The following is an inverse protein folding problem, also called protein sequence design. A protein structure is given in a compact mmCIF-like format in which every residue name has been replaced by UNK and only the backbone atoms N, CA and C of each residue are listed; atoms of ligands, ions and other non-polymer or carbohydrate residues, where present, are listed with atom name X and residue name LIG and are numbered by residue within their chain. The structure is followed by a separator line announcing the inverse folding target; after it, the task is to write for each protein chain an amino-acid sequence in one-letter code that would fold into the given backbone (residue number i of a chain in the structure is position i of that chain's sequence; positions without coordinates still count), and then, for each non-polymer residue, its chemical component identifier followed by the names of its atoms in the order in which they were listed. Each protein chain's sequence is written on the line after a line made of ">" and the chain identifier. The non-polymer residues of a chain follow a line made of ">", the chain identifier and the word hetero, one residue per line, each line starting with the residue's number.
data_IF_863465836999
#
_entry.id   IF_863465836999
#
_cell.length_a   1.000
_cell.length_b   1.000
_cell.length_c   1.000
_cell.angle_alpha   90.00
_cell.angle_beta   90.00
_cell.angle_gamma   90.00
#
_symmetry.space_group_name_H-M   'P 1'
#
loop_
_entity.id
_entity.type
_entity.pdbx_description
1 polymer ?
#
# COMPACT_ATOMS: atom_id res chain seq x y z
N UNK A 1 -75.25 17.97 56.65
CA UNK A 1 -75.74 18.81 55.31
C UNK A 1 -75.15 18.31 54.31
N UNK A 2 -75.64 18.95 53.35
CA UNK A 2 -75.64 17.94 51.76
C UNK A 2 -75.40 17.97 50.95
N UNK A 3 -75.36 16.82 49.22
CA UNK A 3 -76.69 16.73 48.34
C UNK A 3 -75.90 15.69 47.67
N UNK A 4 -76.85 15.01 47.52
CA UNK A 4 -77.01 14.00 46.36
C UNK A 4 -76.31 13.96 45.40
N UNK A 5 -76.23 12.60 44.20
CA UNK A 5 -77.00 11.75 43.96
C UNK A 5 -77.04 11.81 41.99
N UNK A 6 -76.74 10.47 41.80
CA UNK A 6 -77.44 9.55 40.62
C UNK A 6 -77.22 10.68 39.08
N UNK A 7 -77.24 10.02 37.73
CA UNK A 7 -77.90 8.61 37.53
C UNK A 7 -76.96 8.54 36.08
N UNK A 8 -76.96 7.19 35.83
CA UNK A 8 -77.40 6.55 34.63
C UNK A 8 -76.38 6.79 33.33
N UNK A 9 -75.65 5.52 32.59
CA UNK A 9 -75.92 4.96 31.87
C UNK A 9 -76.81 4.89 30.40
N UNK A 10 -76.11 3.58 29.58
CA UNK A 10 -76.94 4.09 27.92
C UNK A 10 -75.70 5.02 27.11
N UNK A 11 -75.17 4.48 25.97
CA UNK A 11 -75.85 3.30 24.64
C UNK A 11 -74.62 3.34 24.00
N UNK A 12 -74.72 1.55 23.67
CA UNK A 12 -73.73 1.23 22.14
C UNK A 12 -74.25 1.24 21.16
N UNK A 13 -73.39 1.30 20.08
CA UNK A 13 -74.25 0.93 18.36
C UNK A 13 -73.08 1.93 17.26
N UNK A 14 -73.56 1.16 16.44
CA UNK A 14 -71.78 1.17 15.44
C UNK A 14 -71.59 2.21 14.33
N UNK A 15 -70.66 2.04 13.78
CA UNK A 15 -70.92 2.40 12.39
C UNK A 15 -70.02 1.48 11.25
N UNK A 16 -70.43 1.20 10.09
CA UNK A 16 -70.11 0.39 9.16
C UNK A 16 -69.16 0.87 8.58
N UNK A 17 -68.68 -0.03 7.54
CA UNK A 17 -68.60 -0.17 6.14
C UNK A 17 -66.85 0.54 5.43
N UNK A 18 -65.72 0.61 5.25
CA UNK A 18 -65.79 0.23 3.72
C UNK A 18 -64.46 -0.37 3.21
N UNK A 19 -65.16 -1.78 2.35
CA UNK A 19 -64.27 -2.60 1.47
C UNK A 19 -63.36 -1.21 0.60
N UNK A 20 -61.56 -1.21 0.45
CA UNK A 20 -61.30 -0.68 -0.46
C UNK A 20 -60.56 -1.39 -1.50
N UNK A 21 -60.77 -2.05 -2.48
CA UNK A 21 -60.30 -2.91 -3.26
C UNK A 21 -59.00 -1.74 -3.94
N UNK A 22 -57.53 -2.44 -3.92
CA UNK A 22 -55.91 -2.06 -3.88
C UNK A 22 -55.77 -2.77 -5.62
N UNK A 23 -56.36 -2.17 -6.56
CA UNK A 23 -56.18 -2.90 -7.82
C UNK A 23 -54.64 -3.43 -8.42
N UNK A 24 -54.25 -4.62 -8.47
CA UNK A 24 -53.25 -5.15 -9.32
C UNK A 24 -52.83 -4.00 -10.41
N UNK A 25 -51.99 -3.38 -10.08
CA UNK A 25 -51.09 -3.05 -11.39
C UNK A 25 -49.86 -3.53 -11.99
N UNK A 26 -50.47 -4.60 -12.85
CA UNK A 26 -49.29 -5.13 -13.85
C UNK A 26 -48.49 -4.19 -14.80
N UNK A 27 -47.11 -4.44 -14.07
CA UNK A 27 -45.94 -3.37 -14.94
C UNK A 27 -45.47 -4.03 -15.59
N UNK A 28 -45.43 -3.92 -16.80
CA UNK A 28 -45.17 -4.66 -18.42
C UNK A 28 -43.67 -4.66 -18.67
N UNK A 29 -42.52 -5.12 -18.45
CA UNK A 29 -40.83 -5.06 -18.41
C UNK A 29 -40.60 -5.26 -19.98
N UNK A 30 -40.67 -3.60 -20.19
CA UNK A 30 -40.72 -3.52 -21.92
C UNK A 30 -38.94 -3.92 -21.84
N UNK A 31 -38.49 -5.23 -22.82
CA UNK A 31 -37.26 -5.41 -23.18
C UNK A 31 -36.42 -4.01 -24.28
N UNK A 32 -35.56 -3.41 -23.85
CA UNK A 32 -34.68 -2.86 -24.88
C UNK A 32 -33.64 -3.18 -25.01
N UNK A 33 -33.31 -3.80 -25.81
CA UNK A 33 -31.65 -4.29 -26.48
C UNK A 33 -31.16 -2.75 -27.48
N UNK A 34 -29.80 -2.17 -27.09
CA UNK A 34 -29.59 -1.43 -27.64
C UNK A 34 -28.64 -0.69 -27.74
N UNK A 35 -27.14 -1.61 -28.30
CA UNK A 35 -25.97 -1.40 -28.14
C UNK A 35 -25.80 0.41 -28.54
N UNK A 36 -24.83 0.77 -27.13
CA UNK A 36 -24.16 1.75 -27.62
C UNK A 36 -22.39 1.21 -26.90
N UNK A 37 -21.87 1.27 -28.22
CA UNK A 37 -20.20 0.27 -28.14
C UNK A 37 -19.52 1.94 -28.88
N UNK A 38 -18.69 2.47 -27.76
CA UNK A 38 -17.99 3.19 -28.14
C UNK A 38 -17.30 4.16 -26.83
N UNK A 39 -16.03 4.08 -26.42
CA UNK A 39 -15.09 4.84 -25.70
C UNK A 39 -14.83 4.86 -24.33
N UNK A 40 -14.14 3.48 -23.94
CA UNK A 40 -13.78 3.46 -22.55
C UNK A 40 -12.34 1.92 -22.63
N UNK A 41 -11.30 2.54 -23.69
CA UNK A 41 -10.46 1.70 -23.63
C UNK A 41 -9.23 1.45 -23.05
N UNK A 42 -9.29 1.69 -21.39
CA UNK A 42 -8.62 2.19 -20.26
C UNK A 42 -8.72 1.11 -19.34
N UNK A 43 -9.90 0.53 -18.99
CA UNK A 43 -9.67 -0.72 -17.84
C UNK A 43 -10.21 -1.95 -17.96
N UNK A 44 -9.22 -2.79 -19.14
CA UNK A 44 -8.93 -3.98 -19.63
C UNK A 44 -8.96 -5.21 -18.47
N UNK A 45 -8.11 -4.57 -17.38
CA UNK A 45 -8.33 -5.53 -16.89
C UNK A 45 -8.95 -6.23 -15.40
N UNK A 46 -9.76 -5.26 -14.84
CA UNK A 46 -11.02 -5.81 -13.95
C UNK A 46 -12.08 -6.53 -14.36
N UNK A 47 -12.66 -6.22 -16.05
CA UNK A 47 -13.79 -6.93 -16.48
C UNK A 47 -13.43 -8.15 -17.04
N UNK A 48 -12.11 -8.94 -17.30
CA UNK A 48 -11.63 -10.32 -17.69
C UNK A 48 -11.40 -10.99 -16.08
N UNK A 49 -11.18 -10.30 -15.02
CA UNK A 49 -10.46 -10.68 -13.73
C UNK A 49 -12.40 -11.58 -13.43
N UNK A 50 -13.20 -10.84 -13.50
CA UNK A 50 -14.62 -10.48 -13.32
C UNK A 50 -15.29 -11.87 -14.05
N UNK A 51 -15.00 -12.22 -15.13
CA UNK A 51 -15.62 -13.90 -15.87
C UNK A 51 -14.49 -14.30 -15.69
N UNK A 52 -13.68 -14.80 -15.24
CA UNK A 52 -12.47 -15.84 -14.78
C UNK A 52 -13.11 -16.15 -13.28
N UNK A 53 -13.62 -15.44 -12.53
CA UNK A 53 -14.17 -15.40 -11.03
C UNK A 53 -15.45 -16.55 -11.29
N UNK A 54 -16.22 -15.62 -12.14
CA UNK A 54 -17.66 -16.11 -12.16
C UNK A 54 -17.55 -17.54 -12.81
N UNK A 55 -17.01 -17.64 -13.93
CA UNK A 55 -16.56 -19.22 -14.49
C UNK A 55 -15.93 -20.20 -13.08
N UNK A 56 -15.21 -19.78 -12.37
CA UNK A 56 -14.51 -20.55 -11.30
C UNK A 56 -15.09 -20.79 -9.87
N UNK A 57 -16.35 -19.72 -9.68
CA UNK A 57 -17.57 -19.85 -8.49
C UNK A 57 -18.67 -20.74 -9.32
N UNK A 58 -19.00 -20.79 -10.70
CA UNK A 58 -19.67 -21.78 -11.23
C UNK A 58 -19.48 -23.16 -11.51
N UNK A 59 -18.06 -23.27 -11.28
CA UNK A 59 -17.45 -24.89 -11.71
C UNK A 59 -17.53 -25.08 -10.25
N UNK A 60 -17.10 -24.53 -9.46
CA UNK A 60 -17.10 -25.22 -8.06
C UNK A 60 -18.84 -25.08 -7.14
N UNK A 61 -19.80 -24.53 -7.88
CA UNK A 61 -20.85 -24.27 -7.38
C UNK A 61 -21.59 -25.80 -8.38
N UNK A 62 -21.03 -26.66 -9.14
CA UNK A 62 -21.42 -27.92 -9.77
C UNK A 62 -21.45 -28.97 -9.17
N UNK A 63 -20.24 -29.06 -8.02
CA UNK A 63 -19.43 -30.38 -7.35
C UNK A 63 -20.11 -30.70 -6.39
N UNK A 64 -20.76 -31.64 -5.91
CA UNK A 64 -22.06 -32.12 -5.29
C UNK A 64 -21.32 -32.39 -3.60
N UNK A 65 -21.89 -31.76 -2.43
CA UNK A 65 -21.69 -31.86 -1.31
C UNK A 65 -21.27 -33.63 -0.45
N UNK A 66 -20.23 -33.51 0.24
CA UNK A 66 -20.35 -35.05 0.44
C UNK A 66 -20.86 -35.46 1.66
N UNK A 67 -21.15 -36.58 1.46
CA UNK A 67 -22.47 -37.35 2.88
C UNK A 67 -21.12 -37.45 3.80
N UNK A 68 -21.45 -37.45 4.99
CA UNK A 68 -20.49 -37.82 6.13
C UNK A 68 -20.04 -39.44 6.00
N UNK A 69 -19.98 -40.31 5.71
CA UNK A 69 -19.41 -41.86 5.20
C UNK A 69 -18.89 -41.36 4.32
N UNK A 70 -18.87 -40.59 3.35
CA UNK A 70 -17.84 -40.60 1.88
C UNK A 70 -16.93 -39.77 2.25
N UNK A 71 -17.12 -39.24 3.21
CA UNK A 71 -16.40 -37.89 3.81
C UNK A 71 -15.35 -38.52 4.63
N UNK A 72 -15.38 -39.82 5.53
CA UNK A 72 -14.37 -40.65 6.51
C UNK A 72 -14.16 -41.57 4.97
N UNK A 73 -14.62 -42.07 3.99
CA UNK A 73 -14.33 -43.27 3.67
C UNK A 73 -12.98 -42.46 2.47
N UNK A 74 -13.01 -41.09 2.32
CA UNK A 74 -12.21 -40.08 0.85
C UNK A 74 -10.65 -39.89 2.45
N UNK A 75 -11.26 -39.49 3.48
CA UNK A 75 -10.26 -39.45 4.68
C UNK A 75 -8.98 -40.49 4.83
N UNK A 76 -9.67 -41.44 4.72
CA UNK A 76 -8.95 -42.87 4.84
C UNK A 76 -7.85 -43.25 4.07
N UNK A 77 -8.38 -42.86 2.67
CA UNK A 77 -7.78 -43.31 1.58
C UNK A 77 -6.93 -42.27 1.76
N UNK A 78 -7.00 -40.85 1.64
CA UNK A 78 -6.38 -39.77 1.89
C UNK A 78 -4.30 -40.13 2.71
N UNK A 79 -5.32 -40.42 4.11
CA UNK A 79 -4.26 -40.82 5.19
C UNK A 79 -3.57 -41.93 4.43
N UNK A 80 -3.61 -42.75 3.63
CA UNK A 80 -3.16 -44.25 2.86
C UNK A 80 -2.13 -43.87 1.76
N UNK A 81 -1.80 -42.32 1.75
CA UNK A 81 -1.68 -41.68 0.21
C UNK A 81 -1.92 -41.20 -0.77
N UNK A 82 -3.77 -41.76 -0.95
CA UNK A 82 -3.71 -41.74 -2.03
C UNK A 82 -4.01 -39.99 -2.69
N UNK A 83 -3.67 -39.77 -3.59
CA UNK A 83 -3.66 -38.55 -4.10
C UNK A 83 -4.58 -38.31 -5.23
N UNK A 84 -5.08 -39.38 -5.38
CA UNK A 84 -6.87 -38.90 -6.14
C UNK A 84 -8.16 -38.52 -4.94
N UNK A 85 -7.89 -39.75 -4.15
CA UNK A 85 -8.46 -39.07 -3.06
C UNK A 85 -8.48 -37.98 -2.11
N UNK A 86 -6.73 -37.10 -1.67
CA UNK A 86 -6.76 -35.85 -1.41
C UNK A 86 -7.61 -35.02 -2.59
N UNK A 87 -7.20 -35.00 -3.81
CA UNK A 87 -8.09 -33.76 -4.96
C UNK A 87 -9.41 -33.73 -4.81
N UNK A 88 -10.21 -35.47 -4.36
CA UNK A 88 -11.26 -35.05 -4.55
C UNK A 88 -12.19 -34.84 -3.18
N UNK A 89 -11.23 -34.87 -2.43
CA UNK A 89 -11.81 -34.36 -0.80
C UNK A 89 -11.89 -32.66 -0.78
N UNK A 90 -10.43 -32.28 -1.28
CA UNK A 90 -10.25 -30.50 -2.10
C UNK A 90 -11.42 -30.14 -2.56
N UNK A 91 -11.65 -30.99 -3.77
CA UNK A 91 -12.74 -30.53 -4.62
C UNK A 91 -13.69 -30.00 -4.18
N UNK A 92 -15.03 -31.21 -3.46
CA UNK A 92 -15.69 -31.62 -2.78
C UNK A 92 -15.86 -30.05 -1.88
N UNK A 93 -14.73 -29.54 -1.40
CA UNK A 93 -14.86 -28.66 0.19
C UNK A 93 -14.74 -26.90 -0.68
N UNK A 94 -14.32 -26.93 -2.00
CA UNK A 94 -13.68 -25.47 -2.38
C UNK A 94 -14.77 -24.45 -1.84
N UNK A 95 -16.36 -24.92 -2.11
CA UNK A 95 -17.16 -23.93 -1.68
C UNK A 95 -17.32 -23.93 -0.05
N UNK A 96 -16.36 -24.23 0.46
CA UNK A 96 -16.26 -23.58 1.77
C UNK A 96 -15.21 -22.80 2.08
N UNK A 97 -14.35 -22.84 1.34
CA UNK A 97 -13.14 -22.11 1.28
C UNK A 97 -14.07 -20.34 0.75
N UNK A 98 -14.37 -20.86 -0.17
CA UNK A 98 -14.91 -19.27 -0.60
C UNK A 98 -16.46 -18.52 0.45
N UNK A 99 -16.66 -19.54 1.47
CA UNK A 99 -17.53 -19.01 2.16
C UNK A 99 -16.94 -18.27 3.19
N UNK A 100 -15.63 -18.71 3.71
CA UNK A 100 -14.96 -18.64 4.75
C UNK A 100 -13.74 -16.78 4.46
N UNK A 101 -13.61 -17.32 2.38
CA UNK A 101 -12.78 -15.90 2.00
C UNK A 101 -13.64 -14.78 2.00
N UNK A 102 -15.13 -14.95 1.93
CA UNK A 102 -15.88 -13.60 1.44
C UNK A 102 -15.92 -12.72 2.96
N UNK A 103 -15.69 -13.39 3.74
CA UNK A 103 -15.24 -12.60 5.36
C UNK A 103 -14.03 -11.90 5.85
N UNK A 104 -13.05 -11.43 4.65
CA UNK A 104 -11.86 -11.05 4.60
C UNK A 104 -11.93 -10.00 3.51
N UNK A 105 -13.08 -9.94 2.70
CA UNK A 105 -12.69 -9.24 1.81
C UNK A 105 -12.51 -7.65 1.90
N UNK A 106 -12.23 -6.81 0.97
CA UNK A 106 -11.88 -5.57 1.04
C UNK A 106 -10.94 -5.27 2.11
N UNK A 107 -9.71 -5.82 2.44
CA UNK A 107 -8.59 -5.74 3.20
C UNK A 107 -7.29 -5.85 2.56
N UNK A 108 -7.54 -5.46 1.18
CA UNK A 108 -5.81 -5.23 0.55
C UNK A 108 -5.47 -6.30 -0.20
N UNK A 109 -6.21 -7.23 -0.16
CA UNK A 109 -6.48 -8.69 -1.26
C UNK A 109 -7.64 -8.86 -1.90
N UNK A 110 -7.36 -9.34 -3.32
CA UNK A 110 -8.61 -9.13 -4.32
C UNK A 110 -9.23 -10.94 -3.80
N UNK A 111 -10.43 -10.64 -3.89
CA UNK A 111 -10.98 -12.01 -3.65
C UNK A 111 -10.34 -13.16 -4.50
N UNK A 112 -9.92 -12.89 -5.28
CA UNK A 112 -9.35 -14.42 -5.91
C UNK A 112 -8.02 -14.88 -5.42
N UNK A 113 -7.34 -14.40 -5.05
CA UNK A 113 -6.20 -14.24 -4.03
C UNK A 113 -6.25 -14.81 -2.78
N UNK A 114 -7.51 -13.99 -2.22
CA UNK A 114 -8.61 -14.56 -0.73
C UNK A 114 -8.61 -16.31 -0.86
N UNK A 115 -8.91 -16.82 -2.28
CA UNK A 115 -9.59 -17.68 -2.20
C UNK A 115 -8.40 -19.06 -2.49
N UNK A 116 -7.74 -18.19 -3.07
CA UNK A 116 -6.37 -18.87 -3.78
C UNK A 116 -5.06 -19.64 -2.36
N UNK A 117 -5.53 -18.51 -1.51
CA UNK A 117 -4.99 -18.81 -0.48
C UNK A 117 -5.26 -19.53 0.75
N UNK A 118 -6.57 -19.19 1.14
CA UNK A 118 -7.35 -20.65 1.21
C UNK A 118 -7.68 -21.99 0.84
N UNK A 119 -7.47 -22.20 0.10
CA UNK A 119 -7.57 -22.96 -1.20
C UNK A 119 -6.01 -23.99 -0.64
N UNK A 120 -4.64 -23.28 -0.27
CA UNK A 120 -3.69 -23.88 0.04
C UNK A 120 -4.08 -24.73 1.59
N UNK A 121 -4.33 -23.18 2.52
CA UNK A 121 -4.94 -24.11 3.67
C UNK A 121 -5.82 -24.60 3.73
N UNK A 122 -6.57 -24.98 3.37
CA UNK A 122 -7.25 -26.27 2.73
C UNK A 122 -6.42 -27.90 2.49
N UNK A 123 -5.92 -28.15 1.39
CA UNK A 123 -5.17 -28.44 1.25
C UNK A 123 -3.76 -29.27 2.26
N UNK A 124 -3.56 -27.87 3.09
CA UNK A 124 -2.81 -28.60 4.21
C UNK A 124 -3.74 -29.08 5.47
N UNK A 125 -4.93 -28.98 5.31
CA UNK A 125 -6.06 -29.02 6.61
C UNK A 125 -6.35 -30.64 5.87
N UNK A 126 -6.24 -31.15 5.04
CA UNK A 126 -6.82 -32.44 4.24
C UNK A 126 -5.61 -33.41 4.60
N UNK A 127 -4.14 -33.17 3.83
CA UNK A 127 -2.85 -33.81 4.36
C UNK A 127 -3.45 -34.09 6.16
N UNK A 128 -3.33 -33.48 6.93
CA UNK A 128 -3.47 -33.51 8.39
C UNK A 128 -4.60 -33.98 9.15
N UNK A 129 -5.00 -34.50 8.30
CA UNK A 129 -6.87 -34.62 9.25
C UNK A 129 -6.98 -35.89 9.44
N UNK A 130 -7.36 -36.44 10.53
CA UNK A 130 -7.57 -37.67 11.28
C UNK A 130 -9.33 -37.97 11.07
N UNK A 131 -9.45 -38.85 10.67
CA UNK A 131 -10.88 -39.21 10.36
C UNK A 131 -11.56 -39.93 11.45
N UNK A 132 -10.54 -40.37 12.38
CA UNK A 132 -10.67 -41.19 13.74
C UNK A 132 -11.21 -40.62 14.64
N UNK A 133 -10.93 -39.29 14.53
CA UNK A 133 -11.36 -38.30 15.90
C UNK A 133 -13.13 -37.76 15.65
N UNK A 134 -13.88 -38.22 15.16
CA UNK A 134 -14.89 -38.26 15.03
C UNK A 134 -15.85 -37.01 14.61
N UNK A 135 -14.81 -35.44 14.56
CA UNK A 135 -14.97 -34.58 13.82
C UNK A 135 -15.28 -34.65 12.52
N UNK A 136 -16.24 -33.29 11.73
CA UNK A 136 -16.10 -33.32 10.03
C UNK A 136 -14.88 -32.28 10.14
N UNK A 137 -14.59 -32.93 9.00
CA UNK A 137 -13.31 -32.14 8.18
C UNK A 137 -13.39 -30.63 8.31
N UNK A 138 -14.60 -30.29 8.10
CA UNK A 138 -15.06 -28.62 7.16
C UNK A 138 -14.48 -28.21 8.76
N UNK A 139 -14.88 -28.94 9.73
CA UNK A 139 -14.64 -28.19 11.76
C UNK A 139 -12.91 -28.12 11.70
N UNK A 140 -12.35 -28.72 11.23
CA UNK A 140 -10.97 -28.80 11.28
C UNK A 140 -10.58 -28.01 10.66
N UNK A 141 -10.90 -27.60 8.99
CA UNK A 141 -10.02 -27.40 8.09
C UNK A 141 -10.03 -25.58 8.52
N UNK A 142 -11.42 -25.04 9.60
CA UNK A 142 -11.66 -24.10 8.65
C UNK A 142 -10.48 -23.01 10.11
N UNK A 143 -9.81 -23.27 10.58
CA UNK A 143 -8.13 -23.19 11.12
C UNK A 143 -7.02 -22.62 10.18
N UNK A 144 -7.21 -23.73 9.31
CA UNK A 144 -5.76 -23.93 8.64
C UNK A 144 -6.40 -22.99 7.12
N UNK A 145 -7.44 -23.02 6.69
CA UNK A 145 -8.00 -22.17 5.75
C UNK A 145 -7.86 -20.37 6.16
N UNK A 146 -8.41 -20.31 7.70
CA UNK A 146 -7.84 -18.62 8.38
C UNK A 146 -6.74 -18.60 8.81
N UNK A 147 -5.88 -19.56 9.11
CA UNK A 147 -4.13 -19.22 9.36
C UNK A 147 -4.02 -18.74 8.05
N UNK A 148 -3.77 -19.75 6.88
CA UNK A 148 -3.08 -19.32 5.25
C UNK A 148 -4.08 -17.84 5.00
N UNK A 149 -5.05 -17.53 4.77
CA UNK A 149 -5.86 -16.23 4.35
C UNK A 149 -4.93 -15.08 5.62
N UNK A 150 -4.99 -15.38 6.59
CA UNK A 150 -4.42 -13.89 7.55
C UNK A 150 -3.04 -14.04 7.26
N UNK A 151 -2.26 -15.15 7.06
CA UNK A 151 -1.06 -14.71 6.69
C UNK A 151 -0.36 -14.53 5.50
N UNK A 152 -1.43 -14.70 4.47
CA UNK A 152 -1.30 -13.79 2.91
C UNK A 152 -1.91 -12.81 3.28
N UNK A 153 -2.57 -12.06 3.98
CA UNK A 153 -2.91 -11.12 3.99
C UNK A 153 -2.00 -9.72 5.23
N UNK A 154 -1.41 -10.98 6.30
CA UNK A 154 -0.40 -9.91 6.53
C UNK A 154 0.79 -9.71 5.56
N UNK A 155 0.96 -10.62 4.54
CA UNK A 155 2.69 -10.39 3.38
C UNK A 155 2.20 -9.27 2.51
N UNK A 156 1.25 -10.01 1.82
CA UNK A 156 0.56 -9.01 0.96
C UNK A 156 -0.29 -8.11 0.33
N UNK A 157 -1.55 -7.83 1.86
CA UNK A 157 -2.44 -6.99 1.63
C UNK A 157 -2.10 -5.97 2.12
N UNK A 158 -0.78 -5.08 2.21
CA UNK A 158 -0.43 -3.70 2.19
C UNK A 158 0.55 -3.78 1.11
N UNK A 159 0.46 -2.40 0.38
CA UNK A 159 1.73 -1.51 -0.21
C UNK A 159 2.67 -1.72 0.13
N UNK A 160 2.73 -1.11 1.59
CA UNK A 160 4.08 -1.32 2.76
C UNK A 160 3.87 -2.54 3.53
N UNK A 161 4.79 -3.42 3.37
CA UNK A 161 4.93 -4.70 4.16
C UNK A 161 5.04 -4.13 5.61
N UNK A 162 4.41 -5.14 6.35
CA UNK A 162 4.53 -4.82 8.12
C UNK A 162 5.26 -6.54 8.74
N UNK A 163 6.38 -6.45 9.42
CA UNK A 163 6.45 -7.57 9.84
C UNK A 163 5.57 -8.66 10.64
N UNK A 164 5.22 -9.61 10.33
CA UNK A 164 4.14 -10.97 10.48
C UNK A 164 3.93 -9.96 12.56
N UNK A 165 5.57 -10.38 13.26
CA UNK A 165 5.39 -9.98 14.61
C UNK A 165 4.51 -8.73 15.01
N UNK A 166 4.48 -8.34 14.40
CA UNK A 166 4.03 -6.67 14.19
C UNK A 166 2.34 -6.55 13.65
N UNK A 167 2.18 -7.50 12.93
CA UNK A 167 0.41 -7.09 12.39
C UNK A 167 -0.34 -7.52 13.30
N UNK A 168 0.16 -8.10 14.16
CA UNK A 168 -1.01 -8.37 15.65
C UNK A 168 -0.98 -7.25 16.35
N UNK A 169 -0.51 -6.59 16.82
CA UNK A 169 0.14 -5.19 17.02
C UNK A 169 -0.75 -4.49 16.53
N UNK A 170 -0.35 -4.19 15.52
CA UNK A 170 -1.34 -2.85 14.04
C UNK A 170 -2.78 -3.64 14.54
N UNK A 171 -3.27 -4.87 14.08
CA UNK A 171 -4.61 -4.65 14.69
C UNK A 171 -5.06 -4.77 15.80
N UNK A 172 -4.35 -4.70 16.36
CA UNK A 172 -5.12 -4.47 18.15
C UNK A 172 -5.17 -2.94 18.34
N UNK A 173 -4.29 -2.30 17.83
CA UNK A 173 -4.16 -0.67 17.94
C UNK A 173 -5.48 -0.13 16.99
N UNK A 174 -5.65 -0.80 15.78
CA UNK A 174 -6.93 -0.41 15.13
C UNK A 174 -7.98 -0.59 15.67
N UNK A 175 -8.33 -1.86 16.35
CA UNK A 175 -9.82 -1.94 16.84
C UNK A 175 -9.83 -1.22 18.46
N UNK A 176 -8.92 -1.11 18.55
CA UNK A 176 -8.97 -0.41 20.28
C UNK A 176 -8.96 1.37 19.86
N UNK A 177 -8.71 1.34 18.92
CA UNK A 177 -8.65 3.27 17.85
C UNK A 177 -10.13 3.41 17.71
N UNK A 178 -10.47 2.67 16.84
CA UNK A 178 -11.95 2.20 16.75
C UNK A 178 -13.15 2.34 18.00
N UNK A 179 -12.83 1.90 19.04
CA UNK A 179 -13.49 1.36 20.46
C UNK A 179 -13.34 2.53 21.21
N UNK A 180 -12.15 3.33 21.41
CA UNK A 180 -11.44 4.60 21.96
C UNK A 180 -12.84 5.49 21.34
N UNK A 181 -12.63 5.92 19.94
CA UNK A 181 -13.29 7.17 18.78
C UNK A 181 -14.80 6.70 19.43
N UNK A 182 -15.37 5.83 19.89
CA UNK A 182 -16.37 5.69 19.66
C UNK A 182 -17.11 5.79 21.29
N UNK A 183 -16.25 5.69 21.96
CA UNK A 183 -16.29 5.63 23.57
C UNK A 183 -16.05 7.14 23.72
N UNK A 184 -15.16 7.88 23.45
CA UNK A 184 -14.83 9.37 24.10
C UNK A 184 -15.33 10.26 22.85
N UNK A 185 -16.04 10.17 21.75
CA UNK A 185 -16.62 10.88 20.50
C UNK A 185 -15.55 11.60 20.27
N UNK A 186 -14.63 11.45 19.84
CA UNK A 186 -13.14 12.11 19.64
C UNK A 186 -12.27 11.06 18.89
N UNK A 187 -11.25 11.49 18.29
CA UNK A 187 -10.10 10.71 18.07
C UNK A 187 -9.15 10.46 19.14
N UNK A 188 -9.22 9.32 19.44
CA UNK A 188 -8.03 9.11 20.62
C UNK A 188 -6.41 9.51 20.59
N UNK A 189 -5.72 9.70 21.57
CA UNK A 189 -4.29 10.32 21.29
C UNK A 189 -4.02 8.73 21.03
N UNK A 190 -2.07 9.37 20.65
CA UNK A 190 -1.41 8.02 20.88
C UNK A 190 -1.09 7.04 22.34
N UNK A 191 -1.18 8.02 23.12
CA UNK A 191 -1.16 7.74 24.41
C UNK A 191 -2.07 6.62 25.03
N UNK A 192 -3.19 7.38 24.74
CA UNK A 192 -4.69 6.67 25.12
C UNK A 192 -5.06 5.48 24.50
N UNK A 193 -4.00 5.04 23.75
CA UNK A 193 -4.25 3.67 22.45
C UNK A 193 -3.06 2.92 23.39
N UNK A 194 -1.62 3.23 23.57
CA UNK A 194 -0.76 2.63 24.30
C UNK A 194 -1.14 2.37 25.96
N UNK A 195 -2.16 3.08 26.32
CA UNK A 195 -2.22 2.47 27.83
C UNK A 195 -3.19 1.61 27.48
N UNK A 196 -4.40 1.87 26.54
CA UNK A 196 -5.59 0.52 26.49
C UNK A 196 -4.81 -0.59 25.17
N UNK A 197 -3.94 -0.23 24.83
CA UNK A 197 -3.12 -1.53 24.52
C UNK A 197 -2.07 -2.26 24.90
N UNK A 198 -1.62 -1.49 26.00
CA UNK A 198 -0.36 -2.28 26.79
C UNK A 198 0.70 -1.97 26.07
N UNK A 199 1.22 -1.31 25.04
CA UNK A 199 2.29 -1.38 23.94
C UNK A 199 2.71 0.22 24.55
N UNK A 200 4.29 0.06 24.04
CA UNK A 200 4.83 1.51 24.51
C UNK A 200 4.77 2.42 23.46
N UNK A 201 4.26 3.71 24.13
CA UNK A 201 4.18 4.75 23.05
C UNK A 201 4.95 5.04 21.20
N UNK A 202 6.15 4.94 21.80
CA UNK A 202 6.97 4.72 20.41
C UNK A 202 6.77 3.53 19.44
N UNK A 203 6.08 2.26 19.74
CA UNK A 203 5.66 1.19 18.88
C UNK A 203 4.29 1.73 18.47
N UNK A 204 3.77 2.18 19.38
CA UNK A 204 1.92 2.92 19.14
C UNK A 204 1.95 3.87 17.97
N UNK A 205 3.07 4.87 18.04
CA UNK A 205 3.06 5.94 17.42
C UNK A 205 3.85 5.42 15.54
N UNK A 206 4.74 4.59 15.57
CA UNK A 206 5.75 3.71 14.81
C UNK A 206 4.76 3.27 13.40
N UNK A 207 3.94 2.15 13.98
CA UNK A 207 2.97 1.72 13.85
C UNK A 207 1.87 2.48 13.25
N UNK A 208 1.25 3.33 14.16
CA UNK A 208 0.23 4.00 13.67
C UNK A 208 0.63 4.87 12.20
N UNK A 209 1.70 5.30 11.92
CA UNK A 209 2.63 6.02 10.72
C UNK A 209 2.49 5.26 9.67
N UNK A 210 2.63 3.89 9.62
CA UNK A 210 2.53 3.02 9.16
C UNK A 210 1.27 2.84 8.39
N UNK A 211 0.18 2.98 8.93
CA UNK A 211 -1.14 2.95 8.69
C UNK A 211 -1.83 4.33 7.83
N UNK A 212 -1.03 5.21 8.05
CA UNK A 212 -1.44 6.26 6.99
C UNK A 212 -1.74 5.35 5.49
N UNK A 213 -3.13 5.93 5.38
CA UNK A 213 -3.49 5.24 3.89
C UNK A 213 -2.89 5.93 2.64
N UNK A 214 -2.35 4.44 1.55
CA UNK A 214 -1.56 5.23 0.86
C UNK A 214 -2.63 6.04 -0.38
N UNK A 215 -1.52 6.96 -0.48
CA UNK A 215 -2.52 8.28 -2.13
C UNK A 215 -1.84 7.57 -3.20
N UNK A 216 -2.73 7.44 -4.30
CA UNK A 216 -1.98 7.10 -5.70
C UNK A 216 -1.80 8.63 -6.21
N UNK A 217 -0.75 8.89 -6.53
CA UNK A 217 -0.22 9.46 -7.29
C UNK A 217 -1.06 9.92 -8.76
N UNK A 218 -0.89 8.66 -9.41
CA UNK A 218 -1.68 8.78 -10.71
C UNK A 218 -3.27 9.49 -10.68
N UNK A 219 -3.60 9.12 -9.12
CA UNK A 219 -5.19 9.66 -9.38
C UNK A 219 -5.70 11.58 -9.79
N UNK A 220 -7.01 11.21 -10.45
CA UNK A 220 -6.97 12.50 -11.06
C UNK A 220 -8.03 13.21 -9.81
N UNK A 221 -7.30 14.92 -10.02
CA UNK A 221 -7.49 15.44 -8.94
C UNK A 221 -8.78 16.07 -9.24
N UNK A 222 -8.80 16.57 -10.18
CA UNK A 222 -10.39 17.37 -10.99
C UNK A 222 -11.02 15.97 -11.81
N UNK A 223 -12.49 16.37 -12.05
CA UNK A 223 -13.93 15.59 -12.06
C UNK A 223 -13.26 15.17 -14.12
N UNK A 224 -12.40 16.67 -14.42
CA UNK A 224 -12.53 16.47 -16.08
C UNK A 224 -11.21 15.70 -16.23
N UNK A 225 -10.07 15.09 -15.52
CA UNK A 225 -9.13 14.19 -15.19
C UNK A 225 -7.88 14.63 -16.17
N UNK A 226 -7.75 16.14 -16.17
CA UNK A 226 -6.24 16.74 -16.78
C UNK A 226 -5.52 16.98 -15.85
N UNK A 227 -5.74 16.93 -14.35
CA UNK A 227 -4.84 16.81 -14.07
C UNK A 227 -4.37 15.67 -12.20
N UNK A 228 -3.26 15.40 -12.49
CA UNK A 228 -2.91 14.47 -11.57
C UNK A 228 -1.40 14.87 -10.66
N UNK A 229 -1.70 14.09 -9.36
CA UNK A 229 -0.81 14.88 -8.37
C UNK A 229 0.71 14.13 -8.56
N UNK A 230 1.11 13.83 -9.55
CA UNK A 230 2.25 13.20 -9.92
C UNK A 230 2.55 15.25 -10.54
N UNK A 231 1.98 15.53 -11.33
CA UNK A 231 2.43 17.02 -11.99
C UNK A 231 2.84 18.15 -10.97
N UNK A 232 2.60 17.84 -9.67
CA UNK A 232 3.06 18.67 -8.83
C UNK A 232 3.95 18.12 -7.67
N UNK A 233 4.59 16.94 -8.20
CA UNK A 233 5.98 16.29 -7.37
C UNK A 233 7.00 16.90 -8.37
N UNK A 234 7.00 17.02 -9.39
CA UNK A 234 8.31 17.22 -10.04
C UNK A 234 9.26 18.45 -9.76
N UNK A 235 10.29 17.30 -9.55
CA UNK A 235 11.40 17.55 -9.23
C UNK A 235 12.30 18.54 -8.01
N UNK A 236 12.18 18.54 -7.14
CA UNK A 236 13.50 19.45 -6.34
C UNK A 236 14.76 19.41 -7.14
N UNK A 237 14.79 17.83 -7.68
CA UNK A 237 16.23 17.55 -8.11
C UNK A 237 16.77 17.87 -8.97
N UNK A 238 15.96 18.94 -10.16
CA UNK A 238 16.64 19.31 -11.14
C UNK A 238 17.08 20.73 -10.73
N UNK A 239 18.38 20.69 -11.26
CA UNK A 239 19.31 21.98 -10.72
C UNK A 239 18.59 23.09 -11.75
N UNK A 240 18.17 24.25 -10.47
CA UNK A 240 17.63 25.32 -11.91
C UNK A 240 18.64 25.75 -13.04
N UNK A 241 17.86 26.43 -13.74
CA UNK A 241 18.56 26.55 -14.69
C UNK A 241 19.35 27.90 -14.82
N UNK A 242 19.05 28.56 -13.88
CA UNK A 242 20.12 29.83 -13.54
C UNK A 242 21.67 29.35 -12.53
N UNK A 243 21.12 28.15 -11.83
CA UNK A 243 22.47 27.94 -10.97
C UNK A 243 23.26 26.97 -12.11
N UNK A 244 22.66 25.78 -12.94
CA UNK A 244 23.59 25.49 -13.79
C UNK A 244 24.22 26.69 -15.06
N UNK A 245 23.99 27.92 -15.41
CA UNK A 245 24.21 29.06 -16.10
C UNK A 245 25.53 29.80 -15.05
N UNK A 246 25.14 29.52 -13.55
CA UNK A 246 26.06 30.48 -12.95
C UNK A 246 27.46 29.39 -12.89
N UNK A 247 26.85 28.56 -12.60
CA UNK A 247 28.50 27.18 -12.61
C UNK A 247 29.30 26.93 -13.89
N UNK A 248 28.57 27.24 -15.09
CA UNK A 248 29.43 27.41 -16.22
C UNK A 248 30.33 28.79 -16.29
N UNK A 249 29.44 30.39 -16.12
CA UNK A 249 29.89 31.45 -16.13
C UNK A 249 31.57 30.94 -14.96
N UNK A 250 31.16 30.81 -13.73
CA UNK A 250 31.79 30.66 -13.00
C UNK A 250 33.36 29.69 -13.28
N UNK A 251 32.78 28.83 -14.06
CA UNK A 251 33.85 27.68 -14.63
C UNK A 251 34.86 28.66 -15.76
N UNK A 252 34.40 29.02 -16.55
CA UNK A 252 34.47 30.13 -17.42
C UNK A 252 35.60 31.25 -17.11
N UNK A 253 34.94 31.82 -15.92
CA UNK A 253 35.80 33.34 -15.42
C UNK A 253 36.92 31.76 -14.98
N UNK A 254 37.13 31.11 -13.70
CA UNK A 254 38.33 30.21 -13.25
C UNK A 254 39.13 30.35 -14.63
N UNK A 255 38.48 29.74 -15.79
CA UNK A 255 39.27 29.09 -17.03
C UNK A 255 40.74 30.31 -17.65
N UNK A 256 39.97 31.60 -17.08
CA UNK A 256 40.25 32.87 -17.65
C UNK A 256 41.59 33.19 -16.39
N UNK A 257 41.04 33.63 -15.44
CA UNK A 257 41.77 33.36 -14.35
C UNK A 257 42.75 32.54 -14.28
N UNK A 258 43.08 31.67 -14.30
CA UNK A 258 44.03 30.26 -14.96
C UNK A 258 44.83 30.93 -16.23
N UNK A 259 44.33 31.41 -16.85
CA UNK A 259 44.99 31.64 -18.15
C UNK A 259 45.77 32.78 -18.03
N UNK A 260 45.41 33.73 -17.39
CA UNK A 260 46.53 34.73 -16.42
C UNK A 260 48.18 34.71 -16.15
N UNK A 261 48.00 33.68 -15.58
CA UNK A 261 48.83 32.68 -14.77
C UNK A 261 50.07 31.74 -15.69
N UNK A 262 51.52 32.03 -15.09
CA UNK A 262 52.17 31.28 -16.03
C UNK A 262 51.66 30.05 -15.91
N UNK A 263 52.23 28.99 -17.42
CA UNK A 263 51.91 27.99 -17.21
C UNK A 263 52.16 26.63 -16.30
N UNK A 264 53.39 26.75 -15.56
CA UNK A 264 53.15 26.14 -14.42
C UNK A 264 53.13 26.31 -13.15
N UNK A 265 52.69 27.56 -12.89
CA UNK A 265 51.59 27.62 -11.10
C UNK A 265 50.34 27.74 -11.79
N UNK A 266 49.90 27.47 -12.87
CA UNK A 266 48.27 27.48 -13.20
C UNK A 266 47.74 25.75 -13.00
N UNK A 267 48.88 24.64 -13.44
CA UNK A 267 48.94 23.45 -13.44
C UNK A 267 48.84 23.41 -12.18
N UNK A 268 49.75 23.68 -11.38
CA UNK A 268 49.39 23.54 -10.09
C UNK A 268 48.60 23.92 -9.18
N UNK A 269 47.44 24.69 -8.98
CA UNK A 269 46.30 24.97 -8.75
C UNK A 269 45.37 23.99 -9.68
N UNK A 270 44.96 23.06 -10.34
CA UNK A 270 44.31 22.53 -11.84
C UNK A 270 44.11 21.54 -10.89
N UNK A 271 45.96 20.91 -10.55
CA UNK A 271 45.70 19.33 -9.85
C UNK A 271 45.60 20.02 -8.11
N UNK A 272 45.31 20.29 -7.74
CA UNK A 272 44.94 20.57 -6.61
C UNK A 272 44.47 20.87 -5.77
N UNK A 273 43.40 21.66 -7.16
CA UNK A 273 41.61 21.84 -6.77
C UNK A 273 41.00 20.87 -7.53
N UNK A 274 41.38 20.05 -8.45
CA UNK A 274 41.03 19.07 -9.23
C UNK A 274 40.29 19.87 -10.38
N UNK A 275 40.17 21.09 -10.85
CA UNK A 275 39.46 21.59 -11.67
C UNK A 275 39.31 21.24 -13.09
N UNK A 276 40.45 20.26 -13.84
CA UNK A 276 40.24 19.56 -14.78
C UNK A 276 38.76 18.32 -15.30
N UNK A 277 38.75 18.52 -13.77
CA UNK A 277 37.38 17.12 -13.85
C UNK A 277 38.30 16.08 -13.12
N UNK A 278 38.93 16.08 -12.49
CA UNK A 278 40.11 15.03 -11.56
C UNK A 278 39.54 15.09 -9.90
N UNK A 279 39.95 14.27 -9.47
CA UNK A 279 40.39 14.27 -8.05
C UNK A 279 41.31 15.44 -7.42
N UNK A 280 41.34 15.77 -6.37
CA UNK A 280 42.34 16.92 -5.41
C UNK A 280 43.29 16.28 -5.27
N UNK A 281 44.53 16.52 -5.67
CA UNK A 281 45.98 15.82 -5.38
C UNK A 281 46.87 16.77 -4.25
N UNK A 282 47.39 15.98 -3.54
CA UNK A 282 48.30 16.24 -2.45
C UNK A 282 49.74 17.09 -3.12
N UNK A 283 50.38 17.83 -2.31
CA UNK A 283 51.54 18.28 -2.64
C UNK A 283 52.43 17.51 -3.19
N UNK A 284 52.89 16.52 -2.41
CA UNK A 284 53.81 15.46 -2.70
C UNK A 284 53.54 15.07 -3.97
N UNK A 285 52.12 14.33 -4.48
CA UNK A 285 52.15 13.92 -5.34
C UNK A 285 51.89 15.32 -6.56
N UNK A 286 51.43 16.01 -6.35
CA UNK A 286 51.89 17.28 -7.25
C UNK A 286 53.13 17.21 -7.47
N UNK A 287 54.56 17.03 -6.65
CA UNK A 287 55.34 17.16 -6.49
C UNK A 287 56.41 16.23 -7.29
N UNK A 288 56.33 14.86 -6.97
CA UNK A 288 56.47 13.90 -8.35
C UNK A 288 55.90 13.46 -9.50
N UNK A 289 55.31 14.30 -10.04
CA UNK A 289 54.86 14.39 -11.45
C UNK A 289 55.23 15.86 -11.86
N UNK A 290 55.66 16.92 -11.24
CA UNK A 290 56.12 18.07 -11.69
C UNK A 290 57.83 17.98 -11.57
N UNK A 291 58.37 17.05 -11.26
CA UNK A 291 59.41 16.63 -11.29
C UNK A 291 60.52 17.81 -9.96
N UNK A 292 59.59 17.97 -8.84
CA UNK A 292 60.52 19.64 -8.06
C UNK A 292 60.09 18.92 -6.58
N UNK A 293 60.48 19.64 -5.07
CA UNK A 293 60.06 18.88 -3.80
C UNK A 293 58.46 19.86 -3.61
N UNK A 294 58.14 18.66 -2.87
CA UNK A 294 56.76 19.20 -1.91
C UNK A 294 56.80 20.79 -1.29
N UNK A 295 58.02 21.53 -1.31
CA UNK A 295 58.15 22.30 -0.69
C UNK A 295 57.99 23.96 -1.53
N UNK A 296 58.62 23.32 -2.98
CA UNK A 296 58.80 23.48 -4.25
C UNK A 296 56.76 24.22 -5.27
N UNK A 297 56.32 22.95 -4.90
CA UNK A 297 55.09 23.31 -5.57
C UNK A 297 54.26 23.65 -4.57
N UNK A 298 54.28 24.01 -2.70
CA UNK A 298 53.63 25.16 -1.75
C UNK A 298 53.93 26.43 -2.34
N UNK A 299 55.25 26.72 -2.98
CA UNK A 299 55.72 27.80 -3.38
C UNK A 299 55.27 28.68 -4.02
N UNK A 300 55.04 27.38 -5.68
CA UNK A 300 54.05 27.82 -6.79
C UNK A 300 52.58 28.03 -6.22
N UNK A 301 52.12 27.36 -5.91
CA UNK A 301 50.79 27.63 -5.19
C UNK A 301 50.50 28.91 -4.99
N UNK A 302 51.50 29.28 -3.58
CA UNK A 302 51.13 30.27 -2.74
C UNK A 302 51.42 31.77 -3.74
N UNK A 303 52.16 31.53 -4.24
CA UNK A 303 52.90 32.53 -5.80
C UNK A 303 51.25 32.83 -6.49
N UNK A 304 50.84 31.73 -7.18
CA UNK A 304 50.04 31.65 -8.03
C UNK A 304 48.39 32.51 -6.94
N UNK A 305 48.02 31.97 -6.03
CA UNK A 305 47.06 32.43 -5.27
C UNK A 305 47.39 34.08 -4.96
N UNK A 306 48.56 34.61 -4.92
CA UNK A 306 48.53 35.51 -4.46
C UNK A 306 48.75 36.50 -5.83
N UNK A 307 48.84 36.02 -6.80
CA UNK A 307 48.60 36.68 -8.27
C UNK A 307 47.37 37.10 -8.58
N UNK A 308 46.82 35.62 -8.79
CA UNK A 308 45.26 36.00 -8.40
C UNK A 308 44.69 36.58 -7.65
N UNK A 309 45.06 36.98 -6.34
CA UNK A 309 44.25 37.64 -5.40
C UNK A 309 44.45 39.23 -6.17
N UNK A 310 45.91 39.31 -6.39
CA UNK A 310 46.29 41.28 -6.50
C UNK A 310 45.92 41.54 -7.80
N UNK A 311 45.45 40.63 -8.87
CA UNK A 311 44.99 40.89 -10.25
C UNK A 311 43.37 41.08 -10.23
N UNK A 312 43.19 41.67 -11.23
CA UNK A 312 42.00 42.55 -11.87
C UNK A 312 41.35 40.98 -11.58
N UNK A 313 41.22 39.86 -12.06
CA UNK A 313 40.32 38.65 -12.39
C UNK A 313 39.91 38.53 -10.71
N UNK A 314 40.90 38.30 -10.20
CA UNK A 314 40.48 38.23 -8.17
C UNK A 314 39.02 38.53 -8.04
N UNK A 315 38.88 40.19 -8.30
CA UNK A 315 38.14 40.89 -7.70
C UNK A 315 36.76 40.39 -8.86
N UNK A 316 36.67 40.21 -10.13
CA UNK A 316 35.75 39.56 -10.49
C UNK A 316 35.21 38.19 -9.80
N UNK A 317 36.32 37.52 -9.84
CA UNK A 317 35.71 36.07 -8.70
C UNK A 317 34.85 36.69 -7.54
N UNK A 318 35.66 37.40 -6.69
CA UNK A 318 34.79 37.71 -5.49
C UNK A 318 33.15 38.35 -5.63
N UNK A 319 32.74 38.85 -6.43
CA UNK A 319 31.57 38.46 -7.06
C UNK A 319 30.48 37.63 -6.80
N UNK A 320 31.19 36.49 -7.50
CA UNK A 320 30.33 34.90 -6.84
C UNK A 320 30.85 34.50 -5.93
N UNK A 321 31.10 34.99 -4.66
CA UNK A 321 31.47 34.34 -2.94
C UNK A 321 30.55 35.49 -3.00
N UNK A 322 29.64 36.20 -2.85
CA UNK A 322 29.37 36.94 -2.35
C UNK A 322 27.30 36.87 -2.11
#
# INVERSE_FOLDING_TARGET
>A
MPRTRKKTKAARAPKAKAKATVATAERRVVKRRGRRRGLLTGLGHHEHERDILDQYLHEVSKTPLLTQKEEIALARKVRAGDQEAMQELVKRNLRFVISVAKKYQNRGLPLTDLIGEGNVGLLTAARKFDPDQGVKFISYAVWWIRQAILAALARQGRTVRVPLNRTADLSRIVRTAEYLRQTLRREPTPEEIADATKLSLEVVQSLAALNTGDVRLDAPLDPDGDRSLIERFIAEDLPDTEDQAMDRFLSDEIEQALNTLQRRDAKVLRLYFGLDGGREHTLEEIGGMLGVTRERVRQLRDRALKRLRDGDVGKALASFAA
#
